data_IF_350565708376
#
_entry.id   IF_350565708376
#
_cell.length_a   1.000
_cell.length_b   1.000
_cell.length_c   1.000
_cell.angle_alpha   90.00
_cell.angle_beta   90.00
_cell.angle_gamma   90.00
#
_symmetry.space_group_name_H-M   'P 1'
#
loop_
_entity.id
_entity.type
_entity.pdbx_description
1 polymer ?
#
# COMPACT_ATOMS: atom_id res chain seq x y z
N UNK A 1 -1.24 -19.16 -2.44
CA UNK A 1 -1.73 -18.47 -2.79
C UNK A 1 -3.13 -18.15 -2.03
N UNK A 2 -3.03 -18.36 -0.42
CA UNK A 2 -4.45 -18.43 -0.10
C UNK A 2 -5.44 -17.19 0.58
N UNK A 3 -4.35 -15.92 -0.29
CA UNK A 3 -5.11 -14.70 0.21
C UNK A 3 -5.25 -13.50 -1.25
N UNK A 4 -5.80 -14.22 -2.00
CA UNK A 4 -6.12 -13.29 -3.41
C UNK A 4 -7.55 -13.36 -3.86
N UNK A 5 -7.50 -12.11 -4.30
CA UNK A 5 -9.33 -11.74 -5.22
C UNK A 5 -9.08 -11.61 -5.82
N UNK A 6 -9.57 -11.82 -7.56
CA UNK A 6 -9.88 -10.83 -8.36
C UNK A 6 -11.22 -10.13 -8.18
N UNK A 7 -11.80 -8.79 -8.10
CA UNK A 7 -12.23 -7.75 -8.14
C UNK A 7 -12.74 -7.17 -8.92
N UNK A 8 -13.90 -6.84 -9.29
CA UNK A 8 -14.23 -5.76 -10.79
C UNK A 8 -14.82 -4.61 -9.39
N UNK A 9 -14.17 -3.47 -10.37
CA UNK A 9 -14.49 -1.85 -10.63
C UNK A 9 -16.28 -1.69 -10.68
N UNK A 10 -16.98 -0.90 -9.73
CA UNK A 10 -18.18 -0.38 -10.34
C UNK A 10 -17.87 0.88 -10.79
N UNK A 11 -18.72 1.08 -11.50
CA UNK A 11 -19.06 2.50 -12.32
C UNK A 11 -18.63 3.84 -11.99
N UNK A 12 -17.88 3.85 -10.44
CA UNK A 12 -17.64 4.82 -9.64
C UNK A 12 -16.17 4.80 -9.51
N UNK A 13 -15.61 3.82 -9.74
CA UNK A 13 -13.99 3.86 -9.20
C UNK A 13 -14.19 2.81 -8.16
N UNK A 14 -15.04 2.28 -7.79
CA UNK A 14 -14.88 1.76 -6.21
C UNK A 14 -14.38 0.10 -6.13
N UNK A 15 -13.97 -0.34 -5.41
CA UNK A 15 -13.44 -1.69 -5.01
C UNK A 15 -14.25 -2.22 -4.09
N UNK A 16 -14.72 -3.13 -3.90
CA UNK A 16 -14.91 -3.82 -2.28
C UNK A 16 -13.82 -5.15 -2.37
N UNK A 17 -13.26 -4.65 -1.08
CA UNK A 17 -12.15 -5.39 -0.88
C UNK A 17 -13.00 -7.00 -0.16
N UNK A 18 -13.15 -8.11 0.22
CA UNK A 18 -12.89 -9.10 0.84
C UNK A 18 -12.52 -8.94 2.26
N UNK A 19 -13.57 -8.49 3.15
CA UNK A 19 -13.34 -9.07 4.75
C UNK A 19 -12.07 -9.76 5.11
N UNK A 20 -12.10 -10.78 4.62
CA UNK A 20 -10.77 -12.09 5.35
C UNK A 20 -9.27 -11.33 4.83
N UNK A 21 -9.32 -10.30 3.70
CA UNK A 21 -8.07 -9.74 3.65
C UNK A 21 -7.88 -8.57 4.19
N UNK A 22 -8.87 -7.85 3.89
CA UNK A 22 -8.79 -6.27 5.31
C UNK A 22 -8.59 -6.84 6.61
N UNK A 23 -9.20 -8.04 7.48
CA UNK A 23 -8.82 -8.41 8.65
C UNK A 23 -7.49 -8.80 8.51
N UNK A 24 -6.99 -9.59 7.43
CA UNK A 24 -5.49 -10.39 7.51
C UNK A 24 -4.18 -9.27 7.26
N UNK A 25 -4.55 -8.15 6.86
CA UNK A 25 -3.79 -6.77 6.88
C UNK A 25 -4.37 -5.80 7.87
N UNK A 26 -4.75 -5.80 8.73
CA UNK A 26 -4.92 -5.21 10.08
C UNK A 26 -6.07 -3.68 9.46
N UNK A 27 -6.75 -3.76 8.77
CA UNK A 27 -7.38 -2.82 8.28
C UNK A 27 -9.02 -3.11 8.42
N UNK A 28 -9.35 -1.54 9.22
CA UNK A 28 -10.87 -1.74 10.01
C UNK A 28 -11.42 -0.38 9.12
N UNK A 29 -11.18 0.71 9.61
CA UNK A 29 -11.92 1.80 9.60
C UNK A 29 -11.13 3.00 8.11
N UNK A 30 -9.87 2.73 8.34
CA UNK A 30 -8.49 3.73 7.92
C UNK A 30 -8.09 2.98 6.94
N UNK A 31 -7.46 2.90 5.82
CA UNK A 31 -6.08 2.67 5.12
C UNK A 31 -5.23 3.51 4.52
N UNK A 32 -4.09 3.64 4.79
CA UNK A 32 -2.97 4.80 3.67
C UNK A 32 -2.93 3.65 2.07
N UNK A 33 -2.77 4.67 1.29
CA UNK A 33 -2.48 3.99 0.07
C UNK A 33 -1.17 4.32 -0.46
N UNK A 34 -0.38 3.45 -1.12
CA UNK A 34 0.88 3.58 -1.70
C UNK A 34 1.02 3.38 -3.34
N UNK A 35 1.22 4.26 -4.08
CA UNK A 35 1.84 3.73 -5.45
C UNK A 35 3.12 3.67 -4.82
N UNK A 36 2.99 1.94 -6.58
CA UNK A 36 4.04 1.66 -6.26
C UNK A 36 4.57 1.28 -7.64
N UNK A 37 4.67 2.15 -8.81
CA UNK A 37 4.76 1.73 -9.74
C UNK A 37 3.57 1.12 -10.97
N UNK A 38 3.61 0.04 -10.87
CA UNK A 38 2.30 -1.02 -11.71
C UNK A 38 1.45 -1.13 -10.72
N UNK A 39 2.14 -0.96 -9.53
CA UNK A 39 1.36 -1.51 -8.06
C UNK A 39 0.84 -0.39 -7.05
N UNK A 40 -1.02 -0.94 -6.59
CA UNK A 40 -1.08 -0.41 -5.41
C UNK A 40 -0.94 -0.93 -4.36
N UNK A 41 -0.15 -0.55 -2.99
CA UNK A 41 -0.47 -0.97 -1.78
C UNK A 41 -1.19 -0.56 -0.51
N UNK A 42 -2.11 -0.98 0.11
CA UNK A 42 -2.90 -0.93 1.15
C UNK A 42 -2.45 -1.12 2.36
N UNK A 43 -2.68 -0.70 2.99
CA UNK A 43 -1.66 -0.34 4.07
C UNK A 43 -2.94 0.10 5.63
N UNK A 44 -2.06 -0.53 6.91
CA UNK A 44 -3.41 0.30 7.90
C UNK A 44 -2.34 1.30 9.11
N UNK A 45 -3.29 2.06 8.99
CA UNK A 45 -2.51 3.36 9.38
C UNK A 45 -1.04 3.05 10.38
N UNK A 46 -1.35 1.76 11.18
CA UNK A 46 -0.63 1.62 13.04
C UNK A 46 0.77 1.41 12.13
N UNK A 47 0.56 0.37 11.19
CA UNK A 47 1.89 -0.59 10.15
C UNK A 47 2.19 1.08 9.12
N UNK A 48 1.84 1.74 8.94
CA UNK A 48 2.64 2.84 8.07
C UNK A 48 3.46 3.97 8.84
N UNK A 49 4.11 3.53 10.09
CA UNK A 49 5.03 4.50 11.09
C UNK A 49 5.91 3.75 11.18
N UNK A 50 5.77 2.43 10.62
CA UNK A 50 7.75 1.91 10.54
C UNK A 50 8.10 2.07 8.83
N UNK A 51 7.24 2.73 7.60
CA UNK A 51 7.65 3.09 7.18
C UNK A 51 8.23 4.56 6.94
N UNK A 52 9.77 4.58 6.08
CA UNK A 52 10.32 5.92 6.25
C UNK A 52 9.64 6.53 5.40
N UNK A 53 9.52 8.14 5.92
CA UNK A 53 9.34 9.06 5.40
C UNK A 53 9.64 9.25 3.87
N UNK A 54 8.67 9.85 2.89
CA UNK A 54 8.73 10.01 1.97
C UNK A 54 10.26 11.01 1.43
N UNK A 55 10.89 11.97 2.23
CA UNK A 55 11.89 12.29 2.63
C UNK A 55 13.15 12.00 3.20
N UNK A 56 12.76 10.90 3.58
CA UNK A 56 13.64 9.84 4.45
C UNK A 56 14.60 8.68 3.52
N UNK A 57 12.98 8.22 2.42
CA UNK A 57 13.80 7.47 1.51
C UNK A 57 13.98 8.33 0.61
N UNK A 58 13.41 9.02 -0.25
CA UNK A 58 14.16 10.14 -0.62
C UNK A 58 16.08 10.83 -0.61
N UNK A 59 16.39 11.13 0.68
CA UNK A 59 17.33 10.60 1.37
C UNK A 59 17.95 9.91 1.10
N UNK A 60 17.97 8.91 1.20
CA UNK A 60 18.54 7.27 1.43
C UNK A 60 18.64 6.80 -0.49
N UNK A 61 17.70 7.38 -1.55
CA UNK A 61 17.97 7.06 -2.71
C UNK A 61 19.19 7.91 -3.40
N UNK A 62 19.08 9.22 -2.89
CA UNK A 62 20.00 9.99 -3.38
C UNK A 62 21.22 10.15 -2.50
N UNK A 63 21.77 9.07 -1.37
CA UNK A 63 23.08 8.78 -1.08
C UNK A 63 23.26 7.42 -1.57
N UNK A 64 22.38 6.70 -2.43
CA UNK A 64 22.77 5.07 -2.70
C UNK A 64 22.98 5.30 -4.52
N UNK A 65 22.24 5.97 -5.38
CA UNK A 65 22.35 6.48 -6.39
C UNK A 65 23.58 7.75 -6.96
N UNK A 66 24.64 6.38 -7.39
CA UNK A 66 25.50 6.28 -7.90
C UNK A 66 26.35 7.57 -8.28
N UNK A 67 27.25 7.46 -7.76
CA UNK A 67 28.88 7.89 -9.15
C UNK A 67 28.52 7.36 -9.90
N UNK A 68 28.11 7.60 -11.41
CA UNK A 68 28.61 7.52 -12.90
C UNK A 68 28.58 8.71 -13.71
#
# INVERSE_FOLDING_TARGET
LSYSAEIKMDRQGRVGIPRKILAKAGITDQMVIIGSLDKLEFWSPENSEELPSMEDLAGTLTEFELDL
#
